data_IF_384429998781
#
_entry.id   IF_384429998781
#
_cell.length_a   1.000
_cell.length_b   1.000
_cell.length_c   1.000
_cell.angle_alpha   90.00
_cell.angle_beta   90.00
_cell.angle_gamma   90.00
#
_symmetry.space_group_name_H-M   'P 1'
#
loop_
_entity.id
_entity.type
_entity.pdbx_description
1 polymer ?
#
# COMPACT_ATOMS: atom_id res chain seq x y z
N UNK A 1 3.81 11.94 -7.62
CA UNK A 1 4.51 11.50 -5.87
C UNK A 1 5.61 11.70 -5.93
N UNK A 2 6.15 12.15 -4.55
CA UNK A 2 7.53 12.31 -4.10
C UNK A 2 7.90 11.50 -2.62
N UNK A 3 8.38 10.82 -2.38
CA UNK A 3 9.11 10.24 -1.20
C UNK A 3 9.82 11.45 -1.03
N UNK A 4 9.81 11.36 0.25
CA UNK A 4 10.82 12.14 1.35
C UNK A 4 12.20 12.65 0.75
N UNK A 5 12.96 11.52 0.40
CA UNK A 5 13.92 11.69 0.13
C UNK A 5 14.31 11.11 -1.63
N UNK A 6 12.89 11.49 -2.91
CA UNK A 6 13.52 10.83 -3.73
C UNK A 6 12.62 11.79 -4.64
N UNK A 7 13.03 11.79 -5.86
CA UNK A 7 12.72 12.84 -7.29
C UNK A 7 11.30 12.37 -7.53
N UNK A 8 10.34 13.53 -7.55
CA UNK A 8 9.30 13.24 -8.13
C UNK A 8 9.12 12.17 -9.22
N UNK A 9 8.01 11.30 -9.26
CA UNK A 9 7.51 10.46 -10.12
C UNK A 9 6.55 10.86 -10.15
N UNK A 10 5.98 10.22 -11.77
CA UNK A 10 4.36 10.38 -12.06
C UNK A 10 3.69 9.46 -11.67
N UNK A 11 2.20 10.00 -11.53
CA UNK A 11 1.47 8.30 -10.88
C UNK A 11 0.87 7.90 -12.49
N UNK A 12 0.69 6.73 -12.50
CA UNK A 12 0.86 5.71 -13.48
C UNK A 12 -0.89 5.57 -13.77
N UNK A 13 -1.13 5.61 -12.61
CA UNK A 13 -2.89 5.36 -12.76
C UNK A 13 -3.32 4.57 -11.04
N UNK A 14 -4.15 4.61 -11.00
CA UNK A 14 -5.23 3.99 -9.93
C UNK A 14 -5.78 2.38 -10.02
N UNK A 15 -5.09 1.29 -8.62
CA UNK A 15 -5.70 0.48 -8.88
C UNK A 15 -6.47 0.43 -7.64
N UNK A 16 -8.34 -0.14 -8.02
CA UNK A 16 -9.39 0.32 -7.34
C UNK A 16 -9.61 -0.71 -6.39
N UNK A 17 -9.94 -0.55 -5.31
CA UNK A 17 -11.08 -1.94 -4.38
C UNK A 17 -9.89 -3.01 -4.35
N UNK A 18 -8.82 -3.20 -4.00
CA UNK A 18 -7.91 -4.06 -4.48
C UNK A 18 -8.17 -4.83 -2.40
N UNK A 19 -8.81 -6.14 -2.54
CA UNK A 19 -8.69 -6.36 -1.08
C UNK A 19 -7.12 -6.64 -0.70
N UNK A 20 -6.83 -6.16 0.54
CA UNK A 20 -5.55 -6.27 1.01
C UNK A 20 -5.65 -6.64 2.77
N UNK A 21 -4.40 -7.07 2.81
CA UNK A 21 -4.69 -7.81 4.26
C UNK A 21 -2.72 -7.46 4.59
N UNK A 22 -2.93 -6.91 5.90
CA UNK A 22 -2.13 -5.99 6.34
C UNK A 22 -1.73 -6.49 7.83
N UNK A 23 -0.68 -7.52 8.26
CA UNK A 23 -1.21 -8.34 9.57
C UNK A 23 -2.34 -9.28 9.53
N UNK A 24 -2.62 -8.73 10.70
CA UNK A 24 -4.48 -9.13 10.85
C UNK A 24 -5.33 -8.37 10.56
N UNK A 25 -5.11 -6.80 9.96
CA UNK A 25 -6.32 -6.31 9.66
C UNK A 25 -6.70 -6.45 7.83
N UNK A 26 -7.70 -7.18 8.00
CA UNK A 26 -7.79 -6.77 6.16
C UNK A 26 -9.42 -6.05 5.75
N UNK A 27 -8.59 -5.16 4.56
CA UNK A 27 -10.11 -4.43 3.87
C UNK A 27 -9.76 -4.15 2.59
N UNK A 28 -10.64 -3.20 1.85
CA UNK A 28 -10.22 -3.02 0.55
C UNK A 28 -9.46 -1.29 0.64
N UNK A 29 -8.82 -1.45 -0.46
CA UNK A 29 -7.80 -0.29 -0.29
C UNK A 29 -7.45 0.15 -1.85
N UNK A 30 -7.59 1.69 -2.68
CA UNK A 30 -7.29 2.17 -3.68
C UNK A 30 -5.79 2.81 -3.25
N UNK A 31 -5.11 2.31 -4.91
CA UNK A 31 -3.44 2.24 -4.57
C UNK A 31 -3.48 2.90 -5.47
N UNK A 32 -2.55 4.60 -5.41
CA UNK A 32 -2.05 4.39 -6.62
C UNK A 32 -0.57 4.22 -7.11
N UNK A 33 -0.67 3.93 -8.68
CA UNK A 33 0.14 3.19 -8.95
C UNK A 33 1.50 4.07 -9.60
N UNK A 34 2.97 4.26 -9.05
CA UNK A 34 4.09 4.77 -9.20
C UNK A 34 4.96 3.76 -9.14
N UNK A 35 6.02 4.38 -10.25
CA UNK A 35 7.34 4.10 -10.03
C UNK A 35 7.73 4.92 -8.39
N UNK A 36 8.56 3.75 -8.10
CA UNK A 36 9.33 4.09 -6.15
C UNK A 36 10.53 3.39 -6.53
N UNK A 37 11.48 4.43 -5.77
CA UNK A 37 12.90 4.28 -5.69
C UNK A 37 13.52 3.62 -4.38
N UNK A 38 12.55 4.01 -3.04
CA UNK A 38 13.17 3.51 -1.84
C UNK A 38 12.10 2.60 -1.14
N UNK A 39 10.78 2.35 -1.65
CA UNK A 39 9.57 2.23 -0.96
C UNK A 39 9.04 1.25 -2.27
N UNK A 40 8.08 -0.35 -1.63
CA UNK A 40 7.54 -0.62 -2.29
C UNK A 40 6.07 -0.56 -2.38
N UNK A 41 5.85 0.43 -1.18
CA UNK A 41 4.06 0.77 -0.60
C UNK A 41 4.39 1.98 0.25
N UNK A 42 3.51 2.54 -0.21
CA UNK A 42 3.72 4.07 0.96
C UNK A 42 2.02 3.81 1.25
N UNK A 43 1.66 3.71 2.73
CA UNK A 43 0.26 4.19 3.29
C UNK A 43 0.02 5.58 3.23
N UNK A 44 -0.96 5.86 3.48
CA UNK A 44 -1.13 7.43 2.92
C UNK A 44 -2.01 7.52 4.61
N UNK A 45 -2.00 9.18 4.72
CA UNK A 45 -3.14 9.32 5.86
C UNK A 45 -4.43 9.10 5.91
N UNK A 46 -4.95 8.82 4.71
CA UNK A 46 -6.14 8.56 4.22
C UNK A 46 -6.28 6.97 4.61
N UNK A 47 -5.54 5.83 4.67
CA UNK A 47 -5.37 4.56 4.76
C UNK A 47 -5.70 4.81 6.54
N UNK A 48 -4.67 5.56 7.14
CA UNK A 48 -4.54 5.61 8.48
C UNK A 48 -6.22 5.83 9.13
N UNK A 49 -6.70 6.74 8.34
CA UNK A 49 -7.98 7.53 8.63
C UNK A 49 -9.45 6.62 8.84
N UNK A 50 -9.44 5.55 7.65
CA UNK A 50 -10.37 4.78 7.23
C UNK A 50 -10.27 3.45 8.20
N UNK A 51 -9.09 3.30 8.44
CA UNK A 51 -8.88 2.08 9.50
C UNK A 51 -8.81 2.43 11.20
N UNK A 52 -9.02 4.32 11.48
CA UNK A 52 -9.11 4.67 12.64
C UNK A 52 -7.56 4.49 13.53
N UNK A 53 -6.68 4.47 12.94
CA UNK A 53 -5.15 4.16 13.68
C UNK A 53 -4.24 4.75 13.99
N UNK A 54 -3.72 4.26 15.12
CA UNK A 54 -3.12 5.23 16.36
C UNK A 54 -1.98 4.54 16.05
N UNK A 55 -0.90 5.63 15.51
CA UNK A 55 0.44 4.91 15.76
C UNK A 55 1.19 4.98 16.69
N UNK A 56 1.89 4.06 17.22
CA UNK A 56 2.73 4.37 18.39
C UNK A 56 3.78 4.02 18.10
N UNK A 57 5.07 4.57 18.15
CA UNK A 57 6.00 4.39 17.42
C UNK A 57 7.33 3.78 18.74
N UNK A 58 6.77 4.19 19.95
CA UNK A 58 7.72 3.54 20.80
C UNK A 58 7.66 2.25 21.50
N UNK A 59 6.39 1.41 20.33
CA UNK A 59 6.32 0.27 20.37
C UNK A 59 6.65 -0.18 19.27
N UNK A 60 6.76 -0.03 17.83
CA UNK A 60 7.09 0.01 16.26
C UNK A 60 5.66 -0.83 16.34
N UNK A 61 4.45 -0.14 16.70
CA UNK A 61 3.40 -0.46 16.05
C UNK A 61 2.03 0.11 15.86
N UNK A 62 1.26 0.01 14.93
CA UNK A 62 -0.18 0.84 14.39
C UNK A 62 -1.21 -0.10 15.35
N UNK A 63 -1.55 0.80 16.06
CA UNK A 63 -3.33 0.10 16.52
C UNK A 63 -3.88 0.22 15.37
N UNK A 64 -4.87 -0.54 14.67
CA UNK A 64 -5.75 -0.26 13.95
C UNK A 64 -7.17 -0.69 14.99
N UNK A 65 -8.13 1.08 15.07
CA UNK A 65 -9.03 0.85 16.04
C UNK A 65 -10.77 0.66 15.37
N UNK A 66 -10.30 0.02 14.09
CA UNK A 66 -11.56 -0.14 13.34
C UNK A 66 -12.56 -1.33 14.27
N UNK A 67 -13.83 -1.73 13.21
CA UNK A 67 -14.34 -2.43 13.76
C UNK A 67 -14.19 -3.98 14.51
N UNK A 68 -12.93 -4.32 14.03
CA UNK A 68 -12.29 -5.50 14.60
C UNK A 68 -10.88 -4.68 14.90
N UNK A 69 -10.46 -3.85 16.31
CA UNK A 69 -9.31 -3.74 17.36
C UNK A 69 -8.33 -4.54 16.37
N UNK A 70 -7.09 -4.46 16.05
CA UNK A 70 -5.84 -5.10 15.91
C UNK A 70 -4.61 -4.61 15.82
N UNK A 71 -3.05 -4.73 16.34
CA UNK A 71 -2.24 -4.45 16.73
C UNK A 71 -1.10 -4.63 15.10
N UNK A 72 -0.75 -3.99 14.00
CA UNK A 72 -0.25 -3.96 13.52
C UNK A 72 1.49 -3.91 13.76
N UNK A 73 2.04 -4.63 13.72
CA UNK A 73 3.53 -4.80 14.05
C UNK A 73 4.42 -4.26 13.30
N UNK A 74 5.11 -2.79 13.09
CA UNK A 74 6.21 -2.29 12.24
C UNK A 74 7.21 -3.08 12.45
N UNK A 75 7.63 -3.34 11.35
CA UNK A 75 9.07 -4.07 10.92
C UNK A 75 10.24 -3.32 10.51
N UNK A 76 11.12 -3.30 10.88
CA UNK A 76 12.51 -2.24 9.86
C UNK A 76 13.18 -3.23 8.89
N UNK A 77 12.43 -3.30 7.69
CA UNK A 77 13.08 -4.30 6.49
C UNK A 77 14.34 -3.29 6.17
N UNK A 78 15.98 -4.47 6.15
CA UNK A 78 16.83 -4.06 5.53
C UNK A 78 16.62 -4.11 4.17
N UNK A 79 17.26 -3.26 3.40
CA UNK A 79 17.21 -2.82 2.21
C UNK A 79 17.79 -4.59 1.52
N UNK A 80 16.84 -5.03 0.52
CA UNK A 80 16.96 -6.35 -0.15
C UNK A 80 16.57 -7.23 0.72
N UNK A 81 15.76 -7.04 1.64
CA UNK A 81 14.96 -8.74 2.19
C UNK A 81 13.53 -8.88 1.44
N UNK A 82 13.58 -9.89 1.39
CA UNK A 82 12.53 -10.41 0.34
C UNK A 82 11.67 -10.83 1.30
N UNK A 83 10.81 -9.79 1.16
CA UNK A 83 9.53 -9.88 1.99
C UNK A 83 8.57 -10.17 1.05
N UNK A 84 6.67 -9.72 1.23
CA UNK A 84 6.00 -9.63 0.45
C UNK A 84 6.09 -8.69 -0.89
N UNK A 85 6.10 -9.11 -1.73
CA UNK A 85 6.33 -7.78 -2.83
C UNK A 85 4.85 -6.83 -3.08
N UNK A 86 4.68 -6.02 -2.99
CA UNK A 86 3.15 -5.54 -3.68
C UNK A 86 3.91 -4.89 -5.45
N UNK A 87 2.78 -6.11 -6.52
CA UNK A 87 2.74 -5.65 -7.53
C UNK A 87 2.04 -4.99 -7.93
N UNK A 88 2.02 -4.25 -9.15
CA UNK A 88 0.75 -3.36 -10.46
C UNK A 88 1.23 -3.61 -11.49
N UNK A 89 0.15 -4.08 -12.23
CA UNK A 89 0.37 -4.36 -13.88
C UNK A 89 -0.92 -4.00 -14.57
N UNK A 90 -0.02 -3.29 -15.74
CA UNK A 90 -1.18 -2.30 -16.32
C UNK A 90 -1.88 -3.77 -17.46
N UNK A 91 -3.14 -3.36 -17.75
CA UNK A 91 -4.03 -3.93 -18.51
C UNK A 91 -3.75 -3.62 -19.85
N UNK A 92 -3.07 -4.40 -21.03
CA UNK A 92 -3.39 -3.98 -22.31
C UNK A 92 -4.81 -3.52 -23.08
N UNK A 93 -5.62 -3.60 -22.81
CA UNK A 93 -6.78 -3.03 -22.96
C UNK A 93 -7.64 -2.62 -21.47
N UNK A 94 -8.00 -1.38 -21.73
CA UNK A 94 -8.72 -1.13 -20.39
C UNK A 94 -10.23 -1.68 -19.97
N UNK A 95 -10.32 -1.78 -18.77
CA UNK A 95 -11.70 -2.41 -18.76
C UNK A 95 -12.72 -1.45 -18.94
N UNK A 96 -12.30 -0.05 -18.66
CA UNK A 96 -13.33 1.04 -19.33
C UNK A 96 -12.68 2.06 -20.45
N UNK A 97 -14.24 2.18 -21.86
CA UNK A 97 -13.40 2.57 -22.29
C UNK A 97 -12.36 3.82 -22.03
N UNK A 98 -11.02 3.94 -23.16
CA UNK A 98 -9.89 4.78 -23.22
C UNK A 98 -9.20 4.78 -21.77
N UNK A 99 -9.36 4.40 -20.90
CA UNK A 99 -8.48 4.73 -19.36
C UNK A 99 -7.40 2.94 -18.97
N UNK A 100 -6.67 3.63 -18.56
CA UNK A 100 -5.33 2.47 -18.20
C UNK A 100 -6.06 2.08 -17.10
N UNK A 101 -6.19 0.77 -17.10
CA UNK A 101 -6.28 -0.28 -15.82
C UNK A 101 -5.27 -1.20 -15.62
N UNK A 102 -5.63 -0.78 -13.87
CA UNK A 102 -4.13 -1.08 -13.09
C UNK A 102 -4.86 -2.48 -12.30
N UNK A 103 -4.04 -3.46 -12.09
CA UNK A 103 -4.72 -4.40 -11.66
C UNK A 103 -3.31 -4.57 -10.01
N UNK A 104 -3.39 -4.59 -9.19
CA UNK A 104 -2.19 -4.65 -7.93
C UNK A 104 -2.74 -6.46 -7.18
N UNK A 105 -1.79 -6.78 -6.83
CA UNK A 105 -1.58 -7.97 -6.00
C UNK A 105 -0.69 -7.77 -5.31
N UNK A 106 -0.70 -8.59 -3.75
CA UNK A 106 0.34 -9.09 -3.12
C UNK A 106 1.27 -10.18 -3.27
N UNK A 107 2.21 -9.79 -3.56
CA UNK A 107 3.13 -11.71 -3.88
C UNK A 107 3.82 -11.58 -2.80
N UNK A 108 3.50 -12.89 -2.15
CA UNK A 108 3.46 -13.83 -0.94
C UNK A 108 4.69 -14.47 -1.13
N UNK A 109 5.67 -14.62 -1.06
CA UNK A 109 6.67 -16.13 -1.78
C UNK A 109 6.90 -16.95 -0.85
#
# INVERSE_FOLDING_TARGET
MKAVNSVAKPIHGVARNIPTKLGDWSGNLDFNVATMDDFNLVLSMDFLRASKDVSMPHLGSILVAGQQPCLLKTCKMRKGSKGPLLSAMQLKKGLKRNEPTFLATILVK
#
